data_IF_638264212920
#
_entry.id   IF_638264212920
#
_cell.length_a   1.000
_cell.length_b   1.000
_cell.length_c   1.000
_cell.angle_alpha   90.00
_cell.angle_beta   90.00
_cell.angle_gamma   90.00
#
_symmetry.space_group_name_H-M   'P 1'
#
loop_
_entity.id
_entity.type
_entity.pdbx_description
1 polymer ?
#
# COMPACT_ATOMS: atom_id res chain seq x y z
N UNK A 1 2.47 8.32 11.68
CA UNK A 1 1.86 8.09 10.44
C UNK A 1 0.51 8.34 10.22
N UNK A 2 0.90 9.22 9.05
CA UNK A 2 -0.55 8.76 7.54
C UNK A 2 -0.77 7.53 7.27
N UNK A 3 -2.15 7.40 6.82
CA UNK A 3 -2.86 6.25 5.83
C UNK A 3 -1.81 6.19 4.84
N UNK A 4 -1.40 6.59 4.31
CA UNK A 4 -0.54 6.77 2.80
C UNK A 4 0.68 5.68 3.60
N UNK A 5 1.57 6.50 4.80
CA UNK A 5 2.73 5.68 5.31
C UNK A 5 2.65 4.01 5.49
N UNK A 6 1.20 4.07 6.49
CA UNK A 6 1.11 2.69 6.72
C UNK A 6 0.87 1.96 5.64
N UNK A 7 0.07 2.05 4.54
CA UNK A 7 -0.38 1.36 3.21
C UNK A 7 1.27 1.03 2.30
N UNK A 8 1.73 1.98 2.47
CA UNK A 8 3.21 1.93 1.55
C UNK A 8 3.87 1.55 2.59
N UNK A 9 4.38 1.60 3.75
CA UNK A 9 5.25 0.38 4.22
C UNK A 9 4.52 -0.84 4.81
N UNK A 10 3.19 -1.46 4.24
CA UNK A 10 2.38 -2.35 4.28
C UNK A 10 2.99 -3.79 3.03
N UNK A 11 2.89 -2.10 2.00
CA UNK A 11 3.34 -3.44 -0.10
C UNK A 11 4.82 -3.28 0.41
N UNK A 12 5.64 -2.72 1.15
CA UNK A 12 7.11 -2.82 0.98
C UNK A 12 7.16 -4.07 1.72
N UNK A 13 6.71 -4.64 2.93
CA UNK A 13 7.00 -5.31 3.83
C UNK A 13 6.90 -6.87 3.24
N UNK A 14 5.31 -6.53 2.52
CA UNK A 14 5.00 -7.85 1.52
C UNK A 14 5.91 -8.36 0.62
N UNK A 15 6.65 -6.93 -0.10
CA UNK A 15 7.44 -7.22 -0.90
C UNK A 15 8.49 -7.71 -0.75
N UNK A 16 9.29 -7.44 0.75
CA UNK A 16 10.49 -8.31 0.87
C UNK A 16 10.26 -9.06 1.48
N UNK A 17 9.41 -9.08 2.58
CA UNK A 17 9.27 -10.49 3.70
C UNK A 17 9.03 -11.35 2.81
N UNK A 18 7.95 -11.27 2.28
CA UNK A 18 7.05 -12.56 1.78
C UNK A 18 7.52 -12.94 0.38
N UNK A 19 7.75 -11.84 -0.63
CA UNK A 19 8.48 -12.52 -2.00
C UNK A 19 9.72 -12.38 -2.45
N UNK A 20 10.38 -11.51 -1.39
CA UNK A 20 11.73 -11.15 -1.72
C UNK A 20 11.98 -10.56 -2.83
N UNK A 21 11.06 -9.38 -3.22
CA UNK A 21 11.17 -8.57 -4.57
C UNK A 21 11.97 -7.26 -4.24
N UNK A 22 12.99 -6.83 -5.70
CA UNK A 22 13.49 -5.68 -5.81
C UNK A 22 12.11 -4.73 -6.07
N UNK A 23 12.21 -3.54 -5.91
CA UNK A 23 11.34 -2.67 -6.56
C UNK A 23 11.48 -2.74 -7.90
N UNK A 24 12.21 -3.11 -8.67
CA UNK A 24 12.04 -3.46 -9.84
C UNK A 24 11.53 -4.31 -10.27
N UNK A 25 11.37 -5.35 -10.01
CA UNK A 25 10.53 -6.80 -9.99
C UNK A 25 9.79 -6.24 -9.49
N UNK A 26 8.57 -5.88 -8.62
CA UNK A 26 7.61 -5.99 -8.22
C UNK A 26 6.89 -4.43 -9.32
N UNK A 27 7.55 -3.74 -9.82
CA UNK A 27 7.19 -2.47 -10.47
C UNK A 27 6.73 -3.33 -11.98
N UNK A 28 7.50 -4.01 -12.22
CA UNK A 28 7.66 -4.44 -13.70
C UNK A 28 6.19 -5.70 -13.83
N UNK A 29 5.91 -6.50 -12.36
CA UNK A 29 4.93 -7.10 -12.47
C UNK A 29 3.61 -6.61 -12.06
N UNK A 30 3.41 -5.09 -11.40
CA UNK A 30 2.65 -4.08 -11.52
C UNK A 30 1.97 -3.62 -12.80
N UNK A 31 3.08 -3.46 -13.19
CA UNK A 31 2.98 -2.77 -14.68
C UNK A 31 3.71 -0.91 -14.25
N UNK A 32 4.21 -0.76 -13.38
CA UNK A 32 4.45 0.62 -13.51
C UNK A 32 6.02 0.81 -12.83
N UNK A 33 5.90 1.92 -13.20
CA UNK A 33 7.74 2.51 -12.99
C UNK A 33 8.27 2.59 -11.38
N UNK A 34 9.48 1.98 -11.56
CA UNK A 34 10.17 2.06 -9.83
C UNK A 34 10.00 2.79 -9.44
N UNK A 35 10.48 4.40 -9.87
CA UNK A 35 10.37 5.55 -8.85
C UNK A 35 8.94 6.02 -8.03
N UNK A 36 7.58 5.70 -9.11
CA UNK A 36 6.49 5.29 -8.53
C UNK A 36 6.43 4.36 -7.14
N UNK A 37 6.82 3.18 -7.58
CA UNK A 37 6.40 2.27 -6.63
C UNK A 37 7.73 3.12 -5.49
N UNK A 38 8.13 3.52 -5.24
CA UNK A 38 9.61 3.85 -4.17
C UNK A 38 8.62 5.29 -3.50
N UNK A 39 7.87 6.16 -4.55
CA UNK A 39 7.11 6.74 -3.81
C UNK A 39 5.92 6.33 -3.19
N UNK A 40 5.58 5.47 -3.69
CA UNK A 40 4.17 4.55 -2.78
C UNK A 40 4.83 4.09 -1.70
N UNK A 41 5.97 3.10 -1.58
CA UNK A 41 6.32 2.90 -0.49
C UNK A 41 6.84 3.57 1.07
N UNK A 42 7.25 5.03 0.28
CA UNK A 42 7.25 6.09 1.11
C UNK A 42 6.13 6.61 1.55
N UNK A 43 5.53 6.58 1.34
CA UNK A 43 3.69 7.34 1.48
C UNK A 43 3.81 8.57 1.28
N UNK A 44 4.77 9.04 -0.11
CA UNK A 44 4.49 10.37 -1.05
C UNK A 44 3.74 10.56 -1.71
N UNK A 45 3.00 8.97 -2.38
CA UNK A 45 2.47 9.10 -3.26
C UNK A 45 1.06 8.29 -2.46
N UNK A 46 0.20 8.97 -2.91
CA UNK A 46 -1.18 8.57 -2.88
C UNK A 46 -1.57 7.57 -3.77
N UNK A 47 -2.22 6.44 -3.57
CA UNK A 47 -2.88 5.25 -4.64
C UNK A 47 -4.32 5.32 -4.71
N UNK A 48 -4.51 4.79 -5.91
CA UNK A 48 -5.82 4.38 -5.82
C UNK A 48 -6.29 2.97 -5.94
N UNK A 49 -7.44 2.34 -5.63
CA UNK A 49 -8.07 1.45 -4.87
C UNK A 49 -7.17 0.13 -6.24
N UNK A 50 -7.28 0.69 -7.28
CA UNK A 50 -7.18 -0.15 -8.23
C UNK A 50 -5.86 -0.36 -8.57
N UNK A 51 -4.89 0.59 -7.96
CA UNK A 51 -3.36 0.69 -8.07
C UNK A 51 -3.40 -0.39 -6.66
N UNK A 52 -3.52 -0.62 -5.56
CA UNK A 52 -3.53 -1.59 -4.81
C UNK A 52 -4.03 -2.74 -4.89
N UNK A 53 -5.22 -3.33 -5.89
CA UNK A 53 -5.56 -4.16 -6.22
C UNK A 53 -4.88 -4.86 -7.31
N UNK A 54 -3.87 -3.88 -7.96
CA UNK A 54 -2.83 -4.70 -8.84
C UNK A 54 -1.94 -4.68 -7.94
N UNK A 55 -1.28 -4.24 -6.93
CA UNK A 55 -0.24 -4.72 -6.23
C UNK A 55 -0.68 -5.97 -5.09
N UNK A 56 -1.57 -6.07 -4.42
CA UNK A 56 -2.02 -7.12 -4.34
C UNK A 56 -1.99 -8.23 -5.02
N UNK A 57 -2.78 -8.31 -6.35
CA UNK A 57 -2.62 -9.50 -7.60
C UNK A 57 -0.62 -9.66 -7.61
N UNK A 58 -0.34 -8.94 -7.75
CA UNK A 58 1.77 -8.76 -8.24
C UNK A 58 2.17 -9.99 -7.24
N UNK A 59 1.43 -9.55 -5.41
CA UNK A 59 2.27 -10.09 -4.21
C UNK A 59 1.27 -11.20 -4.26
N UNK A 60 0.21 -12.11 -4.97
CA UNK A 60 -0.59 -13.05 -4.66
C UNK A 60 -0.81 -13.23 -3.37
N UNK A 61 -1.68 -12.07 -3.14
CA UNK A 61 -2.20 -11.71 -1.97
C UNK A 61 -3.65 -11.08 -2.36
N UNK A 62 -4.93 -11.29 -1.65
CA UNK A 62 -5.81 -10.47 -1.78
C UNK A 62 -5.97 -9.51 -0.93
N UNK A 63 -7.16 -8.39 -0.94
CA UNK A 63 -7.29 -7.23 -0.30
C UNK A 63 -7.60 -7.39 1.07
N UNK A 64 -8.36 -8.44 1.58
CA UNK A 64 -7.80 -8.78 2.80
C UNK A 64 -6.79 -9.16 3.36
N UNK A 65 -5.77 -10.09 3.09
CA UNK A 65 -4.93 -10.32 3.24
C UNK A 65 -3.85 -9.18 3.44
N UNK A 66 -4.06 -8.01 3.00
CA UNK A 66 -3.24 -6.94 2.77
C UNK A 66 -3.65 -6.04 4.19
N UNK A 67 -4.84 -6.21 4.23
CA UNK A 67 -6.07 -5.23 5.59
C UNK A 67 -5.85 -5.70 6.65
N UNK A 68 -5.29 -6.80 6.84
CA UNK A 68 -5.35 -7.89 8.20
C UNK A 68 -4.96 -7.35 9.07
N UNK A 69 -3.74 -6.48 9.36
CA UNK A 69 -2.99 -5.88 10.35
C UNK A 69 -3.57 -4.23 10.17
N UNK A 70 -4.42 -3.78 9.59
CA UNK A 70 -4.65 -2.21 9.78
C UNK A 70 -5.99 -2.33 10.73
N UNK A 71 -5.59 -2.07 12.49
CA UNK A 71 -5.77 -1.39 13.22
C UNK A 71 -6.01 -0.01 13.25
N UNK A 72 -7.18 0.50 12.59
CA UNK A 72 -7.06 1.63 12.29
C UNK A 72 -8.55 2.16 12.41
N UNK A 73 -8.66 2.85 13.68
CA UNK A 73 -9.86 3.67 14.05
C UNK A 73 -10.21 4.85 13.26
N UNK A 74 -10.64 5.70 13.01
CA UNK A 74 -11.43 6.72 12.56
C UNK A 74 -12.25 7.32 13.93
N UNK A 75 -11.37 8.61 14.44
CA UNK A 75 -11.67 9.41 15.48
C UNK A 75 -12.78 10.41 14.61
N UNK A 76 -13.78 9.38 14.83
CA UNK A 76 -15.30 10.78 14.82
C UNK A 76 -14.81 12.03 15.36
N UNK A 77 -13.90 13.27 14.63
CA UNK A 77 -14.42 14.63 15.55
C UNK A 77 -16.11 14.86 15.14
N UNK A 78 -16.21 15.19 16.15
CA UNK A 78 -17.66 15.45 16.17
C UNK A 78 -18.14 16.79 15.31
N UNK A 79 -18.42 16.81 14.30
CA UNK A 79 -18.63 17.51 13.45
C UNK A 79 -19.89 18.37 14.76
N UNK A 80 -19.38 19.74 14.92
CA UNK A 80 -20.29 20.65 16.05
C UNK A 80 -21.14 21.52 14.64
N UNK A 81 -22.20 20.83 14.57
CA UNK A 81 -23.01 21.40 13.46
C UNK A 81 -23.39 23.18 13.61
N UNK A 82 -22.53 23.69 12.31
CA UNK A 82 -23.01 25.09 12.68
C UNK A 82 -23.98 25.17 11.16
#
# INVERSE_FOLDING_TARGET
MTLQQKIGKRIKELRTIRNDYSQEQLSNLVGCDRAYLSRVESGKQNITMESLNSFCNALNITLKDFFSNFDIKYECEDYENE
#
